data_IF_437902286487
#
_entry.id   IF_437902286487
#
_cell.length_a   1.000
_cell.length_b   1.000
_cell.length_c   1.000
_cell.angle_alpha   90.00
_cell.angle_beta   90.00
_cell.angle_gamma   90.00
#
_symmetry.space_group_name_H-M   'P 1'
#
loop_
_entity.id
_entity.type
_entity.pdbx_description
1 polymer ?
#
# COMPACT_ATOMS: atom_id res chain seq x y z
N UNK A 1 -12.45 15.39 -3.24
CA UNK A 1 -11.63 15.79 -4.53
C UNK A 1 -10.34 14.00 -4.35
N UNK A 2 -10.74 13.29 -3.33
CA UNK A 2 -10.03 12.01 -2.88
C UNK A 2 -10.11 10.77 -3.82
N UNK A 3 -11.65 10.47 -4.48
CA UNK A 3 -11.97 9.24 -4.31
C UNK A 3 -11.70 8.88 -6.22
N UNK A 4 -11.02 9.93 -6.84
CA UNK A 4 -10.55 10.16 -8.47
C UNK A 4 -9.56 8.89 -8.54
N UNK A 5 -9.09 9.02 -7.59
CA UNK A 5 -6.88 9.06 -7.56
C UNK A 5 -7.44 7.46 -7.51
N UNK A 6 -8.06 7.36 -6.08
CA UNK A 6 -8.05 5.77 -5.52
C UNK A 6 -9.50 4.90 -6.40
N UNK A 7 -9.66 5.36 -7.12
CA UNK A 7 -10.33 4.30 -8.21
C UNK A 7 -9.54 3.93 -9.64
N UNK A 8 -8.71 5.19 -9.59
CA UNK A 8 -7.61 4.90 -11.32
C UNK A 8 -6.62 3.38 -10.19
N UNK A 9 -5.97 3.77 -9.49
CA UNK A 9 -5.31 2.78 -8.86
C UNK A 9 -5.91 1.35 -8.75
N UNK A 10 -7.04 1.02 -7.91
CA UNK A 10 -8.25 -0.12 -8.03
C UNK A 10 -8.03 -0.42 -9.35
N UNK A 11 -8.55 0.10 -10.53
CA UNK A 11 -8.44 -0.69 -11.79
C UNK A 11 -7.06 -1.12 -12.49
N UNK A 12 -6.45 0.05 -12.16
CA UNK A 12 -4.88 -0.61 -12.82
C UNK A 12 -4.10 -1.97 -12.47
N UNK A 13 -4.25 -2.47 -10.95
CA UNK A 13 -3.16 -3.39 -10.24
C UNK A 13 -4.09 -4.36 -10.17
N UNK A 14 -5.16 -4.75 -10.26
CA UNK A 14 -6.54 -5.88 -10.20
C UNK A 14 -6.12 -7.01 -8.81
N UNK A 15 -5.84 -5.62 -8.01
CA UNK A 15 -5.58 -6.42 -6.79
C UNK A 15 -7.07 -6.20 -6.08
N UNK A 16 -7.74 -7.15 -5.58
CA UNK A 16 -8.95 -7.26 -4.78
C UNK A 16 -8.96 -5.69 -3.85
N UNK A 17 -10.04 -4.85 -3.40
CA UNK A 17 -10.22 -3.83 -3.10
C UNK A 17 -9.10 -3.91 -1.95
N UNK A 18 -9.84 -5.47 -0.78
CA UNK A 18 -9.66 -6.09 0.81
C UNK A 18 -7.82 -5.70 0.91
N UNK A 19 -6.91 -6.73 -0.49
CA UNK A 19 -5.17 -6.42 -0.75
C UNK A 19 -5.13 -5.15 -0.65
N UNK A 20 -5.17 -4.16 -1.63
CA UNK A 20 -5.42 -3.04 -1.92
C UNK A 20 -5.20 -2.17 -0.66
N UNK A 21 -6.45 -2.27 -0.05
CA UNK A 21 -6.50 -1.21 2.17
C UNK A 21 -5.46 -1.86 2.92
N UNK A 22 -5.02 -3.19 2.60
CA UNK A 22 -4.11 -3.85 3.77
C UNK A 22 -2.97 -3.10 3.44
N UNK A 23 -2.26 -2.79 2.03
CA UNK A 23 -0.97 -2.32 1.26
C UNK A 23 -1.16 -1.20 1.87
N UNK A 24 -2.22 -0.57 1.73
CA UNK A 24 -2.28 1.30 2.09
C UNK A 24 -1.76 1.38 3.34
N UNK A 25 -2.95 0.69 4.51
CA UNK A 25 -2.15 0.69 5.71
C UNK A 25 -1.20 0.62 6.18
N UNK A 26 -0.52 -0.80 5.81
CA UNK A 26 0.65 -1.02 5.88
C UNK A 26 1.80 -0.32 5.73
N UNK A 27 1.82 0.61 4.13
CA UNK A 27 2.32 1.87 3.85
C UNK A 27 2.02 2.82 4.51
N UNK A 28 0.93 3.27 5.03
CA UNK A 28 0.54 4.25 6.41
C UNK A 28 1.62 4.59 7.01
N UNK A 29 1.45 3.43 7.96
CA UNK A 29 2.18 3.03 8.63
C UNK A 29 4.05 3.19 8.74
N UNK A 30 4.50 2.69 7.92
CA UNK A 30 5.65 3.04 7.42
C UNK A 30 5.86 4.80 7.18
N UNK A 31 5.43 5.05 6.70
CA UNK A 31 5.24 6.88 6.33
C UNK A 31 5.03 7.42 7.51
N UNK A 32 4.58 6.98 8.47
CA UNK A 32 4.34 7.33 10.13
C UNK A 32 5.75 7.19 10.65
N UNK A 33 6.24 5.99 10.24
CA UNK A 33 7.34 5.48 10.88
C UNK A 33 8.52 6.40 10.05
N UNK A 34 8.63 6.43 9.17
CA UNK A 34 9.85 7.43 8.76
C UNK A 34 9.66 8.61 8.56
N UNK A 35 8.19 9.18 9.79
CA UNK A 35 7.98 10.92 10.04
C UNK A 35 7.41 11.50 8.87
N UNK A 36 6.97 10.91 7.53
CA UNK A 36 6.83 11.22 6.32
C UNK A 36 4.91 11.66 6.61
N UNK A 37 4.74 12.72 6.29
CA UNK A 37 3.08 13.09 6.19
C UNK A 37 2.08 12.75 5.15
N UNK A 38 3.22 12.17 4.26
CA UNK A 38 2.10 11.68 2.75
C UNK A 38 3.24 10.28 2.44
N UNK A 39 2.29 8.99 2.29
CA UNK A 39 2.45 8.01 1.60
C UNK A 39 3.21 7.84 0.47
N UNK A 40 4.60 8.04 0.24
CA UNK A 40 5.58 7.89 -1.20
C UNK A 40 5.37 6.26 -1.45
N UNK A 41 6.04 6.77 -2.89
CA UNK A 41 6.37 5.49 -3.71
C UNK A 41 7.41 4.21 -2.87
N UNK A 42 8.10 4.89 -2.21
CA UNK A 42 9.04 4.06 -1.32
C UNK A 42 8.06 3.01 -0.61
N UNK A 43 7.16 3.77 0.66
CA UNK A 43 7.03 3.22 1.49
C UNK A 43 5.58 1.99 0.78
N UNK A 44 4.91 2.50 -0.50
CA UNK A 44 3.82 1.50 -1.21
C UNK A 44 5.03 0.45 -1.50
N UNK A 45 6.26 0.79 -2.06
CA UNK A 45 7.00 -0.55 -2.43
C UNK A 45 7.22 -1.36 -1.33
N UNK A 46 7.82 -1.05 -0.14
CA UNK A 46 8.46 -1.59 1.05
C UNK A 46 7.26 -2.42 2.12
N UNK A 47 5.85 -1.98 1.66
CA UNK A 47 4.87 -2.48 2.43
C UNK A 47 4.10 -3.75 1.17
N UNK A 48 4.72 -3.71 0.20
CA UNK A 48 4.45 -4.84 -1.02
C UNK A 48 5.48 -6.25 -0.53
N UNK A 49 6.58 -5.50 -0.56
CA UNK A 49 8.05 -6.50 -0.16
C UNK A 49 7.72 -7.45 1.41
N UNK A 50 7.67 -6.32 2.76
CA UNK A 50 6.73 -7.15 3.73
C UNK A 50 5.49 -8.16 3.41
N UNK A 51 4.52 -8.29 2.53
CA UNK A 51 3.59 -9.05 2.31
C UNK A 51 4.43 -10.19 1.46
N UNK A 52 5.34 -9.90 0.79
CA UNK A 52 5.29 -10.75 -0.60
C UNK A 52 6.49 -12.35 0.76
N UNK A 53 7.61 -11.65 1.55
CA UNK A 53 8.24 -12.23 2.91
C UNK A 53 7.15 -12.80 3.52
N UNK A 54 5.83 -12.39 4.09
CA UNK A 54 5.00 -13.03 4.88
C UNK A 54 4.48 -14.52 3.96
N UNK A 55 4.02 -14.24 2.90
CA UNK A 55 3.39 -15.34 2.04
C UNK A 55 5.13 -16.23 2.22
N UNK A 56 5.83 -16.09 2.14
CA UNK A 56 7.15 -17.28 1.81
C UNK A 56 7.39 -17.97 3.09
N UNK A 57 6.37 -17.51 4.43
CA UNK A 57 7.02 -18.14 5.61
C UNK A 57 5.99 -19.29 6.15
N UNK A 58 4.90 -19.52 4.80
CA UNK A 58 3.63 -20.34 5.27
C UNK A 58 4.17 -21.70 4.06
#
# INVERSE_FOLDING_TARGET
ESETLLEQVTEKLGLSARSYTRILKVARTIADLAGSSDIASCHLAESIQYRCADRAVT
#
